data_IF_717419971280
#
_entry.id   IF_717419971280
#
_cell.length_a   1.000
_cell.length_b   1.000
_cell.length_c   1.000
_cell.angle_alpha   90.00
_cell.angle_beta   90.00
_cell.angle_gamma   90.00
#
_symmetry.space_group_name_H-M   'P 1'
#
loop_
_entity.id
_entity.type
_entity.pdbx_description
1 polymer ?
#
# COMPACT_ATOMS: atom_id res chain seq x y z
N UNK A 1 -28.15 13.26 -8.87
CA UNK A 1 -26.62 13.24 -8.19
C UNK A 1 -26.12 13.50 -10.03
N UNK A 2 -25.97 15.36 -9.27
CA UNK A 2 -25.32 16.41 -10.25
C UNK A 2 -23.52 16.10 -10.07
N UNK A 3 -22.70 16.43 -11.29
CA UNK A 3 -21.85 16.32 -11.11
C UNK A 3 -20.86 17.23 -10.07
N UNK A 4 -21.45 18.08 -9.51
CA UNK A 4 -20.71 18.80 -8.31
C UNK A 4 -20.91 17.84 -6.84
N UNK A 5 -21.66 17.24 -7.31
CA UNK A 5 -21.90 16.22 -5.77
C UNK A 5 -21.04 14.97 -5.94
N UNK A 6 -20.34 14.67 -6.84
CA UNK A 6 -19.28 13.67 -7.18
C UNK A 6 -17.79 14.46 -6.56
N UNK A 7 -17.80 15.22 -6.91
CA UNK A 7 -16.30 16.19 -7.00
C UNK A 7 -16.02 16.49 -5.27
N UNK A 8 -17.11 16.98 -4.93
CA UNK A 8 -17.53 16.85 -3.12
C UNK A 8 -17.15 15.97 -2.09
N UNK A 9 -17.78 15.00 -2.79
CA UNK A 9 -17.74 13.21 -2.15
C UNK A 9 -16.43 13.25 -2.56
N UNK A 10 -15.64 13.08 -3.47
CA UNK A 10 -14.06 12.66 -3.68
C UNK A 10 -12.96 13.33 -2.94
N UNK A 11 -13.22 14.74 -2.58
CA UNK A 11 -12.82 15.77 -1.74
C UNK A 11 -12.60 15.05 -0.18
N UNK A 12 -13.67 14.71 0.09
CA UNK A 12 -14.48 14.20 1.43
C UNK A 12 -13.19 13.29 1.54
N UNK A 13 -13.58 12.52 0.52
CA UNK A 13 -12.76 11.20 1.06
C UNK A 13 -11.37 11.13 0.79
N UNK A 14 -10.72 12.37 -0.29
CA UNK A 14 -9.28 12.24 0.10
C UNK A 14 -8.82 12.57 1.14
N UNK A 15 -9.64 13.74 1.96
CA UNK A 15 -9.39 14.40 3.18
C UNK A 15 -9.48 13.58 4.50
N UNK A 16 -9.93 12.34 4.27
CA UNK A 16 -10.34 10.87 5.46
C UNK A 16 -9.07 10.43 4.92
N UNK A 17 -8.95 10.22 3.89
CA UNK A 17 -7.87 9.33 3.93
C UNK A 17 -5.99 9.90 4.32
N UNK A 18 -6.03 11.37 3.79
CA UNK A 18 -4.87 11.63 4.33
C UNK A 18 -4.91 11.83 5.70
N UNK A 19 -6.10 12.16 6.68
CA UNK A 19 -6.02 12.63 8.04
C UNK A 19 -6.00 10.74 8.53
N UNK A 20 -6.45 9.46 7.72
CA UNK A 20 -6.13 8.65 8.84
C UNK A 20 -4.21 7.68 8.91
N UNK A 21 -3.70 8.05 7.48
CA UNK A 21 -2.58 8.58 7.26
C UNK A 21 -1.83 9.17 8.62
N UNK A 22 -2.15 10.19 8.82
CA UNK A 22 -0.97 11.12 9.65
C UNK A 22 -1.53 10.09 10.54
N UNK A 23 -2.72 10.31 11.64
CA UNK A 23 -2.93 9.32 12.70
C UNK A 23 -1.92 7.96 13.33
N UNK A 24 -2.32 7.35 11.95
CA UNK A 24 -1.78 6.08 12.36
C UNK A 24 -0.95 5.64 11.56
N UNK A 25 0.07 6.61 10.58
CA UNK A 25 1.04 6.40 9.67
C UNK A 25 0.98 6.04 8.42
N UNK A 26 1.38 5.93 7.63
CA UNK A 26 1.77 5.57 6.32
C UNK A 26 1.75 4.27 5.73
N UNK A 27 0.47 4.12 5.11
CA UNK A 27 0.14 2.65 4.40
C UNK A 27 -0.61 2.40 5.72
N UNK A 28 -1.48 3.07 6.32
CA UNK A 28 -2.79 2.54 7.23
C UNK A 28 -3.87 2.40 5.93
N UNK A 29 -4.11 3.21 5.36
CA UNK A 29 -4.88 2.81 4.49
C UNK A 29 -4.32 3.65 2.91
N UNK A 30 -5.08 2.19 1.94
CA UNK A 30 -4.39 2.67 0.69
C UNK A 30 -5.69 2.13 -0.26
N UNK A 31 -5.19 2.53 -1.85
CA UNK A 31 -6.63 1.78 -2.75
C UNK A 31 -5.67 0.83 -3.64
N UNK A 32 -6.50 -0.58 -3.45
CA UNK A 32 -5.50 -1.60 -4.14
C UNK A 32 -5.58 -1.48 -5.29
N UNK A 33 -4.86 -2.20 -5.83
CA UNK A 33 -4.09 -1.31 -7.78
C UNK A 33 -3.75 -0.41 -7.50
N UNK A 34 -3.68 0.84 -7.02
CA UNK A 34 -2.59 1.75 -7.17
C UNK A 34 -1.22 1.64 -7.67
N UNK A 35 -0.75 2.39 -8.07
CA UNK A 35 0.74 1.87 -9.02
C UNK A 35 1.87 2.08 -8.00
N UNK A 36 1.68 3.16 -7.30
CA UNK A 36 2.49 2.89 -6.42
C UNK A 36 2.68 2.98 -4.71
N UNK A 37 3.24 1.89 -4.37
CA UNK A 37 3.66 2.33 -2.66
C UNK A 37 4.14 3.51 -2.34
N UNK A 38 3.91 4.82 -1.54
CA UNK A 38 4.28 5.91 -1.39
C UNK A 38 4.89 5.41 0.21
N UNK A 39 5.31 4.65 0.22
CA UNK A 39 5.79 3.78 1.65
C UNK A 39 8.05 3.76 1.01
N UNK A 40 8.15 4.75 1.08
CA UNK A 40 9.91 3.96 0.96
C UNK A 40 10.50 3.39 2.08
N UNK A 41 10.85 2.19 1.71
CA UNK A 41 11.32 1.16 2.64
C UNK A 41 12.32 0.48 1.55
N UNK A 42 13.70 0.26 2.26
CA UNK A 42 14.58 -0.55 1.68
C UNK A 42 13.98 -1.99 1.61
N UNK A 43 13.79 -2.55 0.64
CA UNK A 43 13.85 -4.11 0.58
C UNK A 43 15.32 -4.99 0.64
N UNK A 44 14.52 -6.23 0.90
CA UNK A 44 15.57 -7.17 0.48
C UNK A 44 15.24 -8.22 -0.50
N UNK A 45 15.38 -8.50 -1.70
CA UNK A 45 15.40 -9.27 -3.02
C UNK A 45 15.13 -10.68 -2.50
N UNK A 46 13.70 -11.00 -2.90
CA UNK A 46 13.19 -12.44 -2.42
C UNK A 46 14.06 -13.94 -2.96
N UNK A 47 14.73 -13.02 -4.44
CA UNK A 47 15.58 -14.07 -5.56
C UNK A 47 14.50 -14.49 -6.28
N UNK A 48 12.68 -14.12 -6.34
CA UNK A 48 11.52 -14.36 -7.53
C UNK A 48 11.28 -12.97 -7.40
N UNK A 49 11.77 -12.74 -9.41
CA UNK A 49 11.23 -11.36 -10.16
C UNK A 49 10.04 -10.95 -9.43
N UNK A 50 8.92 -12.02 -9.93
CA UNK A 50 7.61 -12.31 -10.31
C UNK A 50 7.38 -11.87 -8.61
N UNK A 51 7.83 -12.33 -7.16
CA UNK A 51 7.63 -12.38 -5.84
C UNK A 51 8.08 -10.59 -5.50
N UNK A 52 9.00 -10.20 -6.22
CA UNK A 52 9.74 -8.81 -5.72
C UNK A 52 8.79 -7.85 -7.06
N UNK A 53 8.09 -8.04 -7.91
CA UNK A 53 7.45 -7.12 -8.70
C UNK A 53 5.96 -7.20 -7.66
N UNK A 54 5.39 -8.17 -7.38
CA UNK A 54 4.37 -8.47 -6.59
C UNK A 54 4.19 -7.90 -5.31
N UNK A 55 5.30 -7.94 -4.73
CA UNK A 55 5.62 -6.82 -3.08
C UNK A 55 5.31 -5.54 -3.38
N UNK A 56 5.73 -4.73 -4.49
CA UNK A 56 5.32 -3.27 -4.66
C UNK A 56 6.60 -2.59 -4.45
N UNK A 57 7.65 -3.00 -3.61
CA UNK A 57 9.02 -2.31 -2.98
C UNK A 57 10.49 -3.32 -3.98
N UNK A 58 9.93 -4.16 -4.68
CA UNK A 58 11.23 -5.09 -4.63
C UNK A 58 11.63 -6.02 -3.89
N UNK A 59 11.04 -6.44 -3.07
CA UNK A 59 11.24 -7.65 -2.10
C UNK A 59 10.47 -7.28 -0.91
N UNK A 60 11.38 -8.16 0.25
CA UNK A 60 11.08 -8.39 1.68
C UNK A 60 11.28 -6.80 2.20
N UNK A 61 10.06 -6.54 2.95
CA UNK A 61 10.71 -4.83 3.80
C UNK A 61 11.45 -5.10 5.12
N UNK A 62 12.74 -4.39 5.08
CA UNK A 62 13.94 -4.11 6.26
C UNK A 62 12.46 -3.50 7.32
N UNK A 63 13.56 -4.02 8.45
CA UNK A 63 13.27 -3.90 9.90
C UNK A 63 11.72 -4.08 10.02
N UNK A 64 10.68 -5.55 9.26
CA UNK A 64 9.59 -5.44 9.74
C UNK A 64 9.12 -7.20 9.87
N UNK A 65 8.28 -7.23 10.45
CA UNK A 65 7.97 -8.87 10.10
C UNK A 65 7.65 -9.68 8.82
N UNK A 66 7.30 -10.46 8.73
CA UNK A 66 7.12 -11.18 7.57
C UNK A 66 6.73 -12.36 7.56
N UNK A 67 5.82 -12.80 7.84
CA UNK A 67 5.27 -14.59 7.79
C UNK A 67 5.31 -15.37 6.09
N UNK A 68 5.78 -16.15 5.98
CA UNK A 68 6.02 -17.24 5.11
C UNK A 68 4.76 -18.83 5.74
N UNK A 69 4.04 -18.68 4.76
CA UNK A 69 3.54 -20.14 5.51
C UNK A 69 3.17 -20.93 3.90
N UNK A 70 2.71 -22.27 4.04
CA UNK A 70 2.52 -23.61 3.23
C UNK A 70 2.41 -24.26 3.49
N UNK A 71 1.93 -25.69 2.98
CA UNK A 71 2.15 -27.27 3.38
C UNK A 71 3.48 -27.93 3.40
N UNK A 72 3.69 -28.35 3.59
CA UNK A 72 4.86 -29.38 4.21
C UNK A 72 4.71 -29.99 2.48
N UNK A 73 5.73 -30.63 1.92
CA UNK A 73 6.20 -31.06 0.54
C UNK A 73 6.23 -32.74 0.29
#
# INVERSE_FOLDING_TARGET
MTVEDKDEKLKALELAIAQIDRQFGKGSIMRLGADKIEVEVNAIPTGSLALDAALGIGGVPRGRVVEIFGPES
#
